data_IF_875078645689
#
_entry.id   IF_875078645689
#
_cell.length_a   1.000
_cell.length_b   1.000
_cell.length_c   1.000
_cell.angle_alpha   90.00
_cell.angle_beta   90.00
_cell.angle_gamma   90.00
#
_symmetry.space_group_name_H-M   'P 1'
#
loop_
_entity.id
_entity.type
_entity.pdbx_description
1 polymer ?
#
# COMPACT_ATOMS: atom_id res chain seq x y z
N UNK A 1 6.24 10.13 -3.06
CA UNK A 1 6.10 11.58 -2.57
C UNK A 1 5.32 12.62 -3.60
N UNK A 2 5.67 12.51 -4.87
CA UNK A 2 5.18 13.35 -5.78
C UNK A 2 3.15 13.37 -5.69
N UNK A 3 2.92 12.03 -6.08
CA UNK A 3 1.72 11.61 -6.07
C UNK A 3 1.17 12.01 -4.67
N UNK A 4 1.69 11.40 -3.51
CA UNK A 4 0.73 12.00 -2.32
C UNK A 4 0.48 13.31 -1.99
N UNK A 5 1.17 14.38 -1.80
CA UNK A 5 1.60 15.70 -2.08
C UNK A 5 0.21 16.52 -2.80
N UNK A 6 0.32 15.68 -3.94
CA UNK A 6 -0.67 15.60 -5.33
C UNK A 6 -2.36 15.90 -4.75
N UNK A 7 -2.49 14.51 -4.79
CA UNK A 7 -3.68 14.02 -3.58
C UNK A 7 -4.09 14.76 -2.58
N UNK A 8 -2.82 15.32 -1.76
CA UNK A 8 -3.76 16.49 -0.32
C UNK A 8 -3.60 17.77 -0.75
N UNK A 9 -2.79 18.11 -2.13
CA UNK A 9 -3.38 19.35 -2.90
C UNK A 9 -4.43 19.71 -3.24
N UNK A 10 -4.84 18.54 -3.74
CA UNK A 10 -6.68 18.86 -4.38
C UNK A 10 -7.76 18.30 -3.54
N UNK A 11 -8.02 18.52 -2.73
CA UNK A 11 -8.85 18.66 -1.55
C UNK A 11 -10.51 18.06 -2.50
N UNK A 12 -10.53 18.08 -3.45
CA UNK A 12 -11.94 17.03 -3.78
C UNK A 12 -11.57 15.74 -4.18
N UNK A 13 -10.43 14.87 -4.64
CA UNK A 13 -9.87 13.78 -4.94
C UNK A 13 -10.26 13.35 -3.48
N UNK A 14 -10.24 13.90 -2.37
CA UNK A 14 -9.88 12.96 -1.00
C UNK A 14 -11.59 12.75 -0.70
N UNK A 15 -12.51 13.27 -1.21
CA UNK A 15 -13.88 12.29 -1.09
C UNK A 15 -13.85 11.21 -2.31
N UNK A 16 -12.90 10.72 -2.60
CA UNK A 16 -12.82 9.59 -3.60
C UNK A 16 -12.34 8.43 -3.29
N UNK A 17 -13.08 7.68 -2.57
CA UNK A 17 -12.56 6.55 -1.95
C UNK A 17 -11.68 5.43 -2.77
N UNK A 18 -11.42 5.25 -3.72
CA UNK A 18 -10.35 4.58 -4.75
C UNK A 18 -8.92 5.58 -4.24
N UNK A 19 -9.21 7.02 -3.80
CA UNK A 19 -7.29 7.41 -3.70
C UNK A 19 -7.47 7.21 -2.47
N UNK A 20 -8.00 6.56 -1.20
CA UNK A 20 -7.44 6.06 -0.08
C UNK A 20 -6.84 4.97 -0.43
N UNK A 21 -7.43 4.37 -0.68
CA UNK A 21 -6.42 2.77 -1.21
C UNK A 21 -5.35 2.94 -1.71
N UNK A 22 -5.66 4.13 -2.97
CA UNK A 22 -3.94 4.19 -3.61
C UNK A 22 -3.24 4.82 -2.33
N UNK A 23 -3.28 5.59 -1.60
CA UNK A 23 -3.14 6.62 -0.99
C UNK A 23 -1.86 5.36 0.26
N UNK A 24 -2.79 4.42 0.27
CA UNK A 24 -2.40 3.88 1.53
C UNK A 24 -1.22 2.48 0.94
N UNK A 25 -1.46 1.94 -0.38
CA UNK A 25 -0.06 1.38 -1.17
C UNK A 25 0.78 2.18 -1.03
N UNK A 26 0.68 3.40 -1.42
CA UNK A 26 1.67 4.24 -1.94
C UNK A 26 2.62 5.01 -0.46
N UNK A 27 2.21 4.58 0.82
CA UNK A 27 2.41 4.84 1.94
C UNK A 27 3.33 3.54 2.27
N UNK A 28 2.62 2.08 1.80
CA UNK A 28 3.50 0.96 2.29
C UNK A 28 4.79 0.58 1.14
N UNK A 29 4.70 1.06 -0.37
CA UNK A 29 5.70 1.42 -0.82
C UNK A 29 6.80 2.13 -0.70
N UNK A 30 6.26 3.20 -0.29
CA UNK A 30 7.41 3.97 0.23
C UNK A 30 8.50 4.14 1.88
N UNK A 31 7.47 2.97 2.74
CA UNK A 31 7.95 2.48 3.66
C UNK A 31 8.78 1.58 3.50
N UNK A 32 8.51 0.64 2.30
CA UNK A 32 9.37 -0.34 1.95
C UNK A 32 10.90 0.10 1.67
N UNK A 33 10.71 1.20 0.72
CA UNK A 33 11.82 1.68 -0.30
C UNK A 33 12.72 2.71 0.38
N UNK A 34 12.05 2.99 1.76
CA UNK A 34 12.89 3.74 2.62
C UNK A 34 13.94 2.22 3.31
N UNK A 35 13.12 1.21 3.94
CA UNK A 35 13.99 0.05 4.36
C UNK A 35 14.93 -0.28 3.22
N UNK A 36 14.27 -0.78 1.71
CA UNK A 36 15.71 -0.86 0.83
C UNK A 36 16.82 -0.30 0.34
N UNK A 37 16.68 1.55 0.88
CA UNK A 37 17.61 2.33 0.96
C UNK A 37 18.41 2.49 2.12
N UNK A 38 17.79 2.15 3.44
CA UNK A 38 18.69 2.30 4.57
C UNK A 38 19.14 1.35 4.92
N UNK A 39 19.30 0.21 4.22
CA UNK A 39 19.75 -1.55 4.32
C UNK A 39 21.18 -1.50 2.97
N UNK A 40 20.61 -1.44 1.71
CA UNK A 40 21.68 -1.35 0.39
C UNK A 40 22.27 -0.45 0.02
N UNK A 41 22.03 1.23 0.56
CA UNK A 41 22.92 1.91 0.39
C UNK A 41 24.53 2.01 1.44
N UNK A 42 24.00 1.73 2.55
CA UNK A 42 25.35 1.97 3.70
C UNK A 42 25.65 0.49 3.01
N UNK A 43 25.25 -1.19 2.71
CA UNK A 43 26.04 -2.00 2.42
C UNK A 43 26.59 -2.01 1.13
N UNK A 44 26.65 -1.23 -0.02
CA UNK A 44 27.04 -0.36 -1.29
C UNK A 44 27.91 0.02 -0.98
N UNK A 45 27.79 1.01 0.14
CA UNK A 45 29.21 2.13 0.33
C UNK A 45 30.42 1.44 1.13
N UNK A 46 30.05 0.52 1.99
CA UNK A 46 30.86 0.06 2.84
C UNK A 46 31.38 -1.42 2.81
N UNK A 47 30.54 -1.51 1.89
CA UNK A 47 31.48 -3.41 1.20
C UNK A 47 31.76 -4.56 2.40
N UNK A 48 30.70 -4.30 3.89
CA UNK A 48 30.39 -5.27 4.70
C UNK A 48 29.10 -4.97 4.82
N UNK A 49 28.49 -5.78 5.28
CA UNK A 49 27.43 -5.77 5.85
C UNK A 49 26.78 -5.40 6.89
N UNK A 50 26.22 -3.93 6.73
CA UNK A 50 26.03 -3.17 7.92
C UNK A 50 24.89 -3.46 8.98
N UNK A 51 24.20 -4.56 8.35
CA UNK A 51 23.18 -4.27 9.25
C UNK A 51 23.02 -6.17 9.88
N UNK A 52 23.16 -6.15 11.87
CA UNK A 52 22.54 -7.27 12.11
C UNK A 52 22.37 -8.46 11.63
N UNK A 53 22.01 -9.67 11.98
CA UNK A 53 21.26 -10.28 10.94
C UNK A 53 19.57 -10.03 11.24
N UNK A 54 19.30 -9.65 12.68
CA UNK A 54 18.02 -9.03 13.17
C UNK A 54 17.11 -8.36 12.05
N UNK A 55 18.19 -7.19 11.54
CA UNK A 55 17.46 -6.20 10.80
C UNK A 55 17.29 -6.30 9.37
N UNK A 56 18.28 -7.93 8.81
CA UNK A 56 17.72 -8.83 8.12
C UNK A 56 16.33 -9.15 7.81
N UNK A 57 15.97 -9.70 8.99
CA UNK A 57 14.70 -10.24 8.40
C UNK A 57 13.55 -9.49 8.59
N UNK A 58 13.69 -8.23 9.30
CA UNK A 58 12.86 -7.26 9.56
C UNK A 58 12.78 -6.34 8.52
N UNK A 59 13.83 -6.34 7.57
CA UNK A 59 13.65 -5.67 6.33
C UNK A 59 13.11 -7.12 4.78
N UNK A 60 13.11 -8.05 5.00
CA UNK A 60 12.50 -8.78 4.18
C UNK A 60 11.05 -9.16 4.73
N UNK A 61 10.61 -9.09 6.11
CA UNK A 61 9.56 -9.05 6.38
C UNK A 61 8.58 -7.69 5.93
N UNK A 62 9.39 -6.70 5.90
CA UNK A 62 8.16 -5.53 5.57
C UNK A 62 8.38 -5.57 3.75
N UNK A 63 8.83 -5.88 3.48
CA UNK A 63 9.15 -6.72 1.67
C UNK A 63 8.38 -7.51 1.22
N UNK A 64 8.22 -8.77 2.24
CA UNK A 64 6.78 -9.10 2.01
C UNK A 64 5.58 -9.24 2.03
N UNK A 65 5.60 -8.56 3.35
CA UNK A 65 3.98 -7.79 3.66
C UNK A 65 3.80 -6.22 2.08
N UNK A 66 4.55 -5.94 1.84
CA UNK A 66 4.37 -4.70 0.87
C UNK A 66 3.82 -5.92 -0.49
N UNK A 67 4.44 -7.10 -1.13
CA UNK A 67 4.38 -7.73 -1.79
C UNK A 67 2.81 -8.54 -2.03
N UNK A 68 2.66 -8.81 -0.99
CA UNK A 68 1.47 -9.07 -0.53
C UNK A 68 0.57 -8.31 -0.50
N UNK A 69 0.31 -7.46 0.21
CA UNK A 69 -0.68 -6.35 0.35
C UNK A 69 -1.15 -5.52 -0.99
N UNK A 70 -0.03 -5.53 -1.76
CA UNK A 70 0.01 -5.47 -3.32
C UNK A 70 -0.32 -6.24 -4.14
N UNK A 71 -0.44 -7.60 -4.10
CA UNK A 71 -1.26 -8.43 -4.78
C UNK A 71 -2.71 -8.54 -4.41
N UNK A 72 -2.94 -8.37 -2.83
CA UNK A 72 -4.69 -8.42 -2.43
C UNK A 72 -5.34 -7.12 -2.95
N UNK A 73 -4.52 -6.26 -3.19
CA UNK A 73 -5.43 -4.91 -4.16
C UNK A 73 -5.67 -4.93 -4.90
N UNK A 74 -5.18 -5.72 -5.99
CA UNK A 74 -5.21 -5.27 -7.45
C UNK A 74 -6.61 -6.30 -7.77
N UNK A 75 -7.04 -7.36 -6.95
CA UNK A 75 -8.69 -7.92 -7.01
C UNK A 75 -9.51 -6.88 -6.84
N UNK A 76 -9.20 -6.08 -5.59
CA UNK A 76 -9.91 -5.17 -4.80
C UNK A 76 -10.16 -4.44 -5.66
N UNK A 77 -9.19 -3.73 -6.75
CA UNK A 77 -9.56 -2.30 -7.34
C UNK A 77 -9.96 -3.06 -9.03
N UNK A 78 -9.97 -4.14 -9.18
CA UNK A 78 -10.54 -4.84 -10.57
C UNK A 78 -12.30 -5.17 -9.86
N UNK A 79 -12.25 -5.30 -9.07
CA UNK A 79 -14.25 -5.00 -8.91
C UNK A 79 -14.76 -3.91 -8.31
N UNK A 80 -13.85 -3.31 -7.44
CA UNK A 80 -14.43 -2.07 -7.23
C UNK A 80 -14.13 -0.98 -8.91
N UNK A 81 -13.36 -1.35 -9.67
CA UNK A 81 -13.69 -0.88 -10.92
C UNK A 81 -15.04 -1.14 -11.99
N UNK A 82 -15.26 -2.20 -12.20
CA UNK A 82 -15.77 -3.55 -12.13
C UNK A 82 -17.32 -2.83 -11.76
N UNK A 83 -17.79 -2.77 -10.84
CA UNK A 83 -18.71 -2.08 -10.22
C UNK A 83 -18.99 -0.97 -10.55
N UNK A 84 -18.18 0.33 -10.74
CA UNK A 84 -17.92 1.63 -11.09
C UNK A 84 -18.99 1.25 -12.98
N UNK A 85 -18.59 1.07 -13.56
CA UNK A 85 -18.82 0.55 -15.13
C UNK A 85 -20.07 -0.04 -14.74
N UNK A 86 -20.74 -1.48 -14.00
CA UNK A 86 -21.38 -1.95 -14.73
C UNK A 86 -22.44 -1.36 -13.29
N UNK A 87 -22.20 -1.39 -12.47
CA UNK A 87 -23.36 -0.73 -11.76
C UNK A 87 -23.13 0.12 -10.48
N UNK A 88 -23.32 2.13 -11.60
CA UNK A 88 -22.93 2.92 -11.03
C UNK A 88 -24.15 3.78 -9.87
N UNK A 89 -25.13 2.70 -10.04
CA UNK A 89 -26.32 3.05 -8.20
C UNK A 89 -25.68 2.40 -7.14
N UNK A 90 -25.83 1.06 -7.78
CA UNK A 90 -24.84 0.50 -5.94
C UNK A 90 -23.70 1.34 -6.32
N UNK A 91 -22.77 1.53 -6.54
CA UNK A 91 -21.61 2.20 -6.29
C UNK A 91 -21.40 3.88 -5.75
N UNK A 92 -22.65 4.62 -6.14
CA UNK A 92 -22.77 5.44 -5.40
C UNK A 92 -23.53 5.45 -4.04
N UNK A 93 -24.13 4.17 -3.82
CA UNK A 93 -24.93 3.97 -2.01
C UNK A 93 -23.42 3.50 -1.05
N UNK A 94 -22.46 2.72 -2.09
CA UNK A 94 -21.17 2.43 -0.94
C UNK A 94 -20.75 3.31 -0.42
N UNK A 95 -20.57 3.74 1.00
CA UNK A 95 -20.17 4.30 1.78
C UNK A 95 -18.80 4.21 2.68
N UNK A 96 -18.01 4.77 2.44
CA UNK A 96 -16.80 5.22 2.64
C UNK A 96 -16.24 3.90 3.67
N UNK A 97 -16.92 3.97 4.87
CA UNK A 97 -16.82 2.86 5.73
C UNK A 97 -16.59 1.25 5.26
N UNK A 98 -17.58 1.08 3.80
CA UNK A 98 -17.00 -0.52 4.15
C UNK A 98 -15.62 -0.88 2.76
N UNK A 99 -15.48 0.44 2.35
CA UNK A 99 -14.35 1.00 1.63
C UNK A 99 -13.06 0.61 2.79
N UNK A 100 -13.02 1.23 3.71
CA UNK A 100 -12.01 1.53 4.91
C UNK A 100 -12.20 0.09 5.30
N UNK A 101 -13.28 -1.11 5.71
CA UNK A 101 -13.21 -2.25 6.50
C UNK A 101 -12.32 -3.43 5.38
N UNK A 102 -12.52 -2.74 3.91
CA UNK A 102 -12.00 -3.70 2.91
C UNK A 102 -10.24 -3.90 2.83
N UNK A 103 -9.99 -2.46 2.98
CA UNK A 103 -8.62 -1.73 3.19
C UNK A 103 -7.93 -2.31 4.54
N UNK A 104 -8.70 -2.77 5.58
CA UNK A 104 -8.23 -3.17 6.82
C UNK A 104 -8.15 -4.31 6.88
N UNK A 105 -8.69 -5.16 6.13
CA UNK A 105 -9.18 -6.75 5.69
C UNK A 105 -7.88 -6.48 4.98
N UNK A 106 -7.87 -6.43 3.83
CA UNK A 106 -6.58 -6.82 3.47
C UNK A 106 -5.12 -6.38 3.70
N UNK A 107 -4.98 -5.74 4.93
CA UNK A 107 -3.88 -5.25 5.84
C UNK A 107 -3.28 -6.36 6.47
N UNK A 108 -4.88 -6.91 6.78
CA UNK A 108 -4.70 -8.04 8.10
C UNK A 108 -4.29 -9.15 7.14
N UNK A 109 -4.81 -9.40 6.18
CA UNK A 109 -4.98 -10.61 5.58
C UNK A 109 -3.07 -10.61 4.64
N UNK A 110 -2.90 -9.88 4.53
CA UNK A 110 -1.82 -9.17 4.19
C UNK A 110 -0.26 -9.99 4.82
N UNK A 111 -0.77 -9.17 6.42
CA UNK A 111 0.12 -9.65 7.21
C UNK A 111 0.20 -11.16 8.16
N UNK A 112 -1.03 -12.03 7.69
CA UNK A 112 -1.26 -13.07 8.31
C UNK A 112 -0.29 -14.10 7.17
N UNK A 113 -0.24 -13.54 5.62
CA UNK A 113 0.37 -13.95 4.74
C UNK A 113 1.87 -13.94 4.65
N UNK A 114 2.38 -13.11 5.53
CA UNK A 114 4.16 -12.50 5.63
C UNK A 114 4.62 -13.19 6.78
#
# INVERSE_FOLDING_TARGET
MLVVWAAIKTREFSRTFIFLMIITIMIIDTAAYCTVIIHDVPSYALNIDFLANEMYYVSVLIQCLQWFTQLLFLPVFSIVHFMAIFSPMTFRTLSQKHFLVANIAVLTLGLLLT
#
